data_IF_549400722767
#
_entry.id   IF_549400722767
#
_cell.length_a   1.000
_cell.length_b   1.000
_cell.length_c   1.000
_cell.angle_alpha   90.00
_cell.angle_beta   90.00
_cell.angle_gamma   90.00
#
_symmetry.space_group_name_H-M   'P 1'
#
loop_
_entity.id
_entity.type
_entity.pdbx_description
1 polymer ?
#
# COMPACT_ATOMS: atom_id res chain seq x y z
N UNK A 1 14.76 -38.27 -16.58
CA UNK A 1 13.16 -37.46 -15.86
C UNK A 1 13.87 -37.26 -14.24
N UNK A 2 13.13 -36.72 -13.68
CA UNK A 2 13.09 -35.81 -12.39
C UNK A 2 11.63 -36.84 -11.64
N UNK A 3 11.84 -36.14 -10.30
CA UNK A 3 10.33 -37.01 -9.74
C UNK A 3 9.35 -36.28 -9.67
N UNK A 4 8.08 -37.32 -9.57
CA UNK A 4 6.69 -36.49 -10.55
C UNK A 4 6.07 -35.80 -9.10
N UNK A 5 5.29 -35.05 -9.86
CA UNK A 5 4.63 -33.66 -8.88
C UNK A 5 4.20 -34.19 -7.73
N UNK A 6 4.53 -33.65 -6.69
CA UNK A 6 3.80 -33.80 -5.45
C UNK A 6 2.67 -33.50 -5.32
N UNK A 7 1.94 -32.30 -6.20
CA UNK A 7 0.49 -31.91 -6.11
C UNK A 7 -0.05 -32.92 -7.45
N UNK A 8 0.39 -33.41 -8.17
CA UNK A 8 -0.12 -33.63 -9.86
C UNK A 8 0.03 -32.54 -10.63
N UNK A 9 0.25 -33.17 -11.78
CA UNK A 9 0.83 -32.03 -12.95
C UNK A 9 -0.09 -30.92 -13.65
N UNK A 10 -2.12 -31.79 -13.32
CA UNK A 10 -3.09 -30.54 -13.37
C UNK A 10 -2.78 -29.45 -12.68
N UNK A 11 -2.46 -29.70 -11.13
CA UNK A 11 -2.45 -28.73 -10.23
C UNK A 11 -1.42 -27.94 -10.12
N UNK A 12 -0.51 -28.12 -10.17
CA UNK A 12 0.77 -27.42 -10.79
C UNK A 12 0.88 -26.90 -11.44
N UNK A 13 0.45 -26.81 -12.49
CA UNK A 13 -0.08 -26.28 -14.14
C UNK A 13 -1.24 -24.92 -13.54
N UNK A 14 -2.20 -25.30 -12.41
CA UNK A 14 -3.24 -24.28 -12.07
C UNK A 14 -2.38 -23.15 -11.18
N UNK A 15 -1.81 -23.51 -10.47
CA UNK A 15 -0.84 -22.96 -9.49
C UNK A 15 0.12 -22.18 -10.32
N UNK A 16 1.02 -22.67 -11.66
CA UNK A 16 1.83 -22.00 -12.29
C UNK A 16 0.47 -20.84 -13.48
N UNK A 17 0.01 -21.23 -13.85
CA UNK A 17 -1.45 -19.69 -13.93
C UNK A 17 -2.02 -18.94 -13.27
N UNK A 18 -1.88 -19.31 -11.81
CA UNK A 18 -2.00 -18.41 -10.43
C UNK A 18 -1.46 -17.42 -10.69
N UNK A 19 -0.32 -17.80 -10.84
CA UNK A 19 1.20 -17.33 -10.46
C UNK A 19 1.32 -15.68 -11.50
N UNK A 20 1.13 -16.07 -12.78
CA UNK A 20 0.49 -15.46 -13.75
C UNK A 20 -0.23 -14.23 -13.58
N UNK A 21 -1.56 -15.17 -13.66
CA UNK A 21 -2.53 -14.17 -12.88
C UNK A 21 -2.61 -13.15 -11.94
N UNK A 22 -2.01 -13.65 -11.12
CA UNK A 22 -1.32 -12.86 -10.04
C UNK A 22 -0.58 -11.45 -10.42
N UNK A 23 0.42 -11.72 -11.18
CA UNK A 23 1.10 -11.14 -11.53
C UNK A 23 0.61 -9.76 -12.73
N UNK A 24 -0.44 -10.59 -13.57
CA UNK A 24 -0.84 -9.46 -14.05
C UNK A 24 -2.00 -8.66 -13.64
N UNK A 25 -2.30 -8.58 -12.75
CA UNK A 25 -3.10 -8.00 -11.46
C UNK A 25 -1.95 -6.83 -10.75
N UNK A 26 -1.28 -7.33 -11.05
CA UNK A 26 0.08 -6.31 -10.27
C UNK A 26 0.55 -6.64 -8.98
N UNK A 27 0.15 -7.64 -8.39
CA UNK A 27 0.26 -8.28 -7.04
C UNK A 27 1.47 -9.60 -7.19
N UNK A 28 2.68 -9.79 -7.78
CA UNK A 28 3.88 -10.70 -8.12
C UNK A 28 3.85 -11.68 -6.43
N UNK A 29 3.76 -12.23 -6.75
CA UNK A 29 4.07 -13.48 -5.08
C UNK A 29 5.40 -13.90 -5.40
N UNK A 30 5.96 -13.58 -4.18
CA UNK A 30 7.55 -13.83 -3.74
C UNK A 30 7.15 -15.14 -3.43
N UNK A 31 8.65 -16.13 -3.34
CA UNK A 31 9.17 -17.18 -2.96
C UNK A 31 8.59 -17.77 -1.67
N UNK A 32 7.74 -16.93 -0.92
CA UNK A 32 7.42 -17.47 0.65
C UNK A 32 5.83 -17.74 0.26
N UNK A 33 5.55 -16.54 -0.73
CA UNK A 33 3.49 -16.86 -0.51
C UNK A 33 3.65 -18.22 -1.92
N UNK A 34 4.19 -18.20 -2.53
CA UNK A 34 4.09 -19.53 -3.72
C UNK A 34 4.02 -21.05 -2.71
N UNK A 35 4.87 -21.15 -1.45
CA UNK A 35 5.25 -21.85 -0.70
C UNK A 35 4.21 -21.81 0.57
N UNK A 36 3.57 -21.10 0.74
CA UNK A 36 2.19 -21.14 1.75
C UNK A 36 1.28 -21.54 0.85
N UNK A 37 0.92 -21.12 -0.28
CA UNK A 37 -0.05 -21.18 -1.32
C UNK A 37 0.15 -22.72 -1.45
N UNK A 38 1.01 -23.37 -1.61
CA UNK A 38 1.60 -24.76 -2.39
C UNK A 38 1.11 -25.46 -1.27
N UNK A 39 1.40 -25.00 0.27
CA UNK A 39 0.50 -25.86 1.39
C UNK A 39 -0.72 -26.09 1.63
N UNK A 40 -1.12 -24.72 1.15
CA UNK A 40 -2.53 -24.52 1.56
C UNK A 40 -3.09 -25.51 0.49
N UNK A 41 -3.26 -25.25 -0.52
CA UNK A 41 -3.82 -25.89 -1.90
C UNK A 41 -3.36 -27.57 -1.48
N UNK A 42 -2.56 -28.00 -0.36
CA UNK A 42 -2.32 -29.52 -0.65
C UNK A 42 -3.04 -29.98 0.62
N UNK A 43 -3.32 -28.91 1.87
CA UNK A 43 -4.34 -29.40 2.88
C UNK A 43 -5.93 -29.68 2.39
N UNK A 44 -6.26 -28.41 1.48
CA UNK A 44 -7.46 -28.45 1.00
C UNK A 44 -7.82 -29.56 0.25
N UNK A 45 -6.98 -29.85 -0.86
CA UNK A 45 -7.23 -31.03 -1.81
C UNK A 45 -6.87 -32.46 -1.21
N UNK A 46 -6.88 -32.24 0.38
CA UNK A 46 -6.13 -33.56 1.30
C UNK A 46 -5.32 -34.56 0.39
N UNK A 47 -4.24 -34.26 -0.79
CA UNK A 47 -3.15 -34.56 -0.98
C UNK A 47 -2.23 -35.23 0.06
N UNK A 48 -1.28 -36.08 -0.04
CA UNK A 48 -0.74 -36.84 0.78
C UNK A 48 1.23 -36.24 0.63
N UNK A 49 0.93 -34.62 0.93
CA UNK A 49 1.95 -34.21 1.00
C UNK A 49 3.05 -34.23 1.81
N UNK A 50 5.02 -34.01 1.89
CA UNK A 50 6.10 -34.02 2.59
C UNK A 50 6.29 -32.63 2.96
N UNK A 51 5.16 -31.32 3.00
CA UNK A 51 5.60 -30.44 3.37
C UNK A 51 5.71 -30.07 4.90
N UNK A 52 6.21 -28.85 5.13
CA UNK A 52 6.69 -28.56 6.81
C UNK A 52 4.54 -28.15 7.36
N UNK A 53 3.94 -28.89 8.36
CA UNK A 53 3.23 -28.47 8.75
C UNK A 53 3.30 -27.56 10.21
N UNK A 54 4.75 -27.44 10.72
CA UNK A 54 5.21 -26.23 11.57
C UNK A 54 5.32 -25.21 10.97
N UNK A 55 5.57 -24.96 9.62
CA UNK A 55 5.87 -23.44 9.22
C UNK A 55 4.75 -22.90 8.11
N UNK A 56 3.98 -24.28 8.05
CA UNK A 56 2.78 -24.27 6.66
C UNK A 56 3.38 -23.61 5.51
N UNK A 57 4.01 -24.69 5.34
CA UNK A 57 4.89 -24.29 3.98
C UNK A 57 5.37 -25.49 3.40
N UNK A 58 5.55 -25.34 1.95
CA UNK A 58 6.59 -25.95 0.89
C UNK A 58 7.85 -26.37 1.27
N UNK A 59 8.84 -27.36 1.36
CA UNK A 59 9.93 -27.30 1.27
C UNK A 59 10.41 -26.29 -0.49
N UNK A 60 11.86 -25.85 0.50
CA UNK A 60 12.31 -25.12 -0.96
C UNK A 60 12.60 -26.42 -2.14
N UNK A 61 13.59 -27.58 -1.85
CA UNK A 61 13.43 -28.43 -3.03
C UNK A 61 11.90 -28.42 -4.07
N UNK A 62 10.81 -28.67 -3.13
CA UNK A 62 9.79 -28.83 -4.16
C UNK A 62 9.40 -27.24 -4.65
N UNK A 63 9.71 -26.20 -4.38
CA UNK A 63 10.07 -24.88 -5.43
C UNK A 63 10.54 -25.20 -6.22
N UNK A 64 11.91 -25.49 -6.20
CA UNK A 64 13.07 -25.67 -7.49
C UNK A 64 12.68 -27.07 -8.35
N UNK A 65 11.95 -28.03 -7.69
CA UNK A 65 11.72 -28.39 -9.05
C UNK A 65 10.38 -28.53 -9.80
N UNK A 66 9.03 -27.47 -8.91
CA UNK A 66 8.40 -27.13 -9.37
C UNK A 66 8.38 -25.85 -10.37
N UNK A 67 9.66 -24.64 -10.38
CA UNK A 67 10.02 -24.31 -11.33
C UNK A 67 10.79 -24.77 -12.65
N UNK A 68 11.62 -25.99 -12.25
CA UNK A 68 12.25 -26.82 -13.42
C UNK A 68 10.94 -27.55 -14.25
N UNK A 69 9.87 -27.61 -13.66
CA UNK A 69 8.76 -27.88 -14.58
C UNK A 69 8.09 -27.00 -15.06
N UNK A 70 8.14 -25.68 -14.82
CA UNK A 70 7.33 -24.54 -15.44
C UNK A 70 8.14 -23.76 -15.32
N UNK A 71 9.41 -24.06 -17.05
CA UNK A 71 10.30 -22.81 -17.24
C UNK A 71 9.79 -21.48 -17.41
N UNK A 72 8.39 -21.47 -17.85
CA UNK A 72 7.74 -20.28 -18.08
C UNK A 72 7.80 -19.60 -17.09
N UNK A 73 8.01 -19.75 -15.14
CA UNK A 73 8.05 -18.91 -14.23
C UNK A 73 9.34 -18.89 -14.17
N UNK A 74 9.95 -17.88 -14.24
CA UNK A 74 11.91 -17.66 -14.28
C UNK A 74 11.63 -16.78 -12.71
N UNK A 75 12.40 -17.37 -11.66
CA UNK A 75 12.85 -16.34 -10.52
C UNK A 75 13.22 -15.07 -10.96
N UNK A 76 12.89 -13.78 -10.73
CA UNK A 76 13.55 -13.08 -10.99
C UNK A 76 14.08 -12.29 -9.26
N UNK A 77 15.24 -11.86 -9.26
CA UNK A 77 15.74 -10.74 -7.82
C UNK A 77 14.82 -9.55 -8.27
N UNK A 78 13.97 -8.97 -7.59
CA UNK A 78 13.94 -7.94 -6.90
C UNK A 78 15.11 -6.83 -6.55
N UNK A 79 15.39 -5.49 -6.80
CA UNK A 79 16.34 -5.06 -6.84
C UNK A 79 16.18 -4.53 -5.44
N UNK A 80 17.65 -4.41 -5.38
CA UNK A 80 17.29 -3.59 -3.44
C UNK A 80 18.03 -2.06 -3.59
N UNK A 81 16.64 -1.90 -3.44
CA UNK A 81 16.04 -0.29 -2.90
C UNK A 81 17.47 1.08 -3.32
N UNK A 82 17.52 1.04 -4.67
CA UNK A 82 17.91 2.77 -4.88
C UNK A 82 17.50 3.16 -5.99
N UNK A 83 17.46 2.58 -7.30
CA UNK A 83 16.86 2.83 -8.51
C UNK A 83 15.06 3.25 -8.66
N UNK A 84 14.21 2.03 -7.80
CA UNK A 84 13.21 2.12 -6.99
C UNK A 84 12.62 3.20 -6.97
N UNK A 85 12.58 4.22 -5.98
CA UNK A 85 12.99 5.60 -5.94
C UNK A 85 12.50 6.22 -7.14
N UNK A 86 12.89 6.38 -8.58
CA UNK A 86 13.21 6.98 -9.72
C UNK A 86 12.49 6.12 -10.46
N UNK A 87 12.27 4.99 -10.32
CA UNK A 87 11.66 4.30 -11.34
C UNK A 87 9.71 3.91 -10.86
N UNK A 88 9.64 4.15 -9.46
CA UNK A 88 8.12 4.05 -9.06
C UNK A 88 7.10 5.09 -9.04
N UNK A 89 6.78 5.69 -10.46
CA UNK A 89 6.44 6.34 -11.17
C UNK A 89 6.03 5.91 -12.48
N UNK A 90 5.60 5.17 -13.17
CA UNK A 90 5.59 4.80 -14.66
C UNK A 90 3.93 5.09 -14.82
N UNK A 91 4.05 5.54 -15.68
CA UNK A 91 2.63 6.69 -16.64
C UNK A 91 1.38 5.64 -16.67
N UNK A 92 2.06 4.25 -16.95
CA UNK A 92 0.86 3.54 -17.18
C UNK A 92 -0.04 2.72 -16.42
N UNK A 93 0.87 2.69 -14.70
CA UNK A 93 0.52 1.87 -13.60
C UNK A 93 -0.21 3.29 -13.10
N UNK A 94 0.34 4.03 -12.84
CA UNK A 94 -0.38 5.37 -12.34
C UNK A 94 -1.95 5.88 -12.96
N UNK A 95 -1.71 5.78 -14.47
CA UNK A 95 -3.30 5.61 -15.24
C UNK A 95 -4.08 4.63 -14.58
N UNK A 96 -3.72 3.53 -14.74
CA UNK A 96 -4.60 2.31 -14.48
C UNK A 96 -5.32 2.83 -12.84
N UNK A 97 -4.26 3.17 -11.68
CA UNK A 97 -4.67 3.51 -10.57
C UNK A 97 -6.01 4.72 -10.77
N UNK A 98 -5.84 5.88 -11.34
CA UNK A 98 -6.28 6.75 -11.60
C UNK A 98 -7.57 6.18 -12.15
N UNK A 99 -7.50 5.72 -13.06
CA UNK A 99 -8.59 4.80 -14.16
C UNK A 99 -9.68 3.73 -13.26
N UNK A 100 -9.42 2.91 -11.93
CA UNK A 100 -9.74 2.32 -11.30
C UNK A 100 -10.42 3.43 -10.29
N UNK A 101 -9.62 4.68 -9.86
CA UNK A 101 -10.19 5.37 -8.63
C UNK A 101 -11.16 6.17 -9.45
N UNK A 102 -11.33 6.93 -10.53
CA UNK A 102 -12.48 6.77 -10.78
C UNK A 102 -13.22 6.56 -11.02
N UNK A 103 -13.81 4.79 -11.56
CA UNK A 103 -14.79 3.69 -11.76
C UNK A 103 -15.69 4.25 -10.28
N UNK A 104 -14.55 3.88 -9.31
CA UNK A 104 -14.92 3.60 -8.23
C UNK A 104 -15.73 4.52 -7.48
N UNK A 105 -15.21 5.93 -7.92
CA UNK A 105 -16.01 6.95 -7.36
C UNK A 105 -17.28 7.28 -7.78
N UNK A 106 -17.26 6.62 -9.22
CA UNK A 106 -18.78 6.83 -9.92
C UNK A 106 -19.43 5.63 -9.68
N UNK A 107 -19.04 4.52 -10.26
CA UNK A 107 -19.95 3.12 -9.49
C UNK A 107 -20.53 3.57 -8.15
N UNK A 108 -20.15 4.06 -7.40
CA UNK A 108 -20.58 4.50 -5.95
C UNK A 108 -21.42 5.43 -5.49
N UNK A 109 -21.17 6.61 -6.35
CA UNK A 109 -21.70 8.01 -5.41
C UNK A 109 -21.05 8.57 -5.13
N UNK A 110 -19.39 8.35 -4.97
CA UNK A 110 -18.30 9.15 -3.94
C UNK A 110 -17.83 10.52 -4.70
N UNK A 111 -18.00 10.52 -5.43
CA UNK A 111 -17.23 11.87 -6.13
C UNK A 111 -17.53 13.27 -5.82
N UNK A 112 -18.97 13.37 -5.44
CA UNK A 112 -19.22 14.79 -4.65
C UNK A 112 -18.70 14.44 -3.06
N UNK A 113 -18.90 13.43 -2.46
CA UNK A 113 -18.98 12.70 -0.58
C UNK A 113 -17.19 12.58 -0.27
N UNK A 114 -16.81 13.89 -0.08
CA UNK A 114 -15.55 13.75 0.45
C UNK A 114 -15.12 13.65 1.84
N UNK A 115 -16.85 13.40 2.46
CA UNK A 115 -16.85 12.80 4.10
C UNK A 115 -16.63 11.44 3.94
N UNK A 116 -16.60 10.62 2.65
CA UNK A 116 -16.90 9.17 2.23
C UNK A 116 -15.40 8.32 1.57
N UNK A 117 -14.28 9.65 1.13
CA UNK A 117 -13.32 9.28 0.73
C UNK A 117 -12.23 9.45 1.73
N UNK A 118 -11.70 8.03 2.37
CA UNK A 118 -11.04 7.79 3.08
C UNK A 118 -9.18 7.70 2.82
N UNK A 119 -8.32 7.79 3.57
CA UNK A 119 -6.72 7.69 3.31
C UNK A 119 -6.29 7.04 4.51
N UNK A 120 -5.58 5.81 4.96
CA UNK A 120 -5.33 5.02 6.23
C UNK A 120 -3.66 5.08 5.82
N UNK A 121 -2.40 4.74 6.32
CA UNK A 121 -1.28 4.99 6.51
C UNK A 121 -0.48 5.10 7.69
N UNK A 122 0.50 4.41 7.63
CA UNK A 122 1.52 4.51 8.84
C UNK A 122 2.92 4.78 9.13
N UNK A 123 3.21 5.39 10.46
CA UNK A 123 4.31 6.04 10.16
C UNK A 123 4.68 6.65 11.52
N UNK A 124 6.43 5.48 11.78
CA UNK A 124 7.29 5.24 13.10
C UNK A 124 7.46 6.60 13.45
N UNK A 125 7.23 7.15 14.70
CA UNK A 125 8.05 8.00 15.69
C UNK A 125 8.72 7.21 16.59
N UNK A 126 10.18 8.17 16.74
CA UNK A 126 10.79 7.66 17.39
C UNK A 126 11.04 7.76 19.11
N UNK A 127 11.23 7.25 20.05
CA UNK A 127 11.35 7.91 21.49
C UNK A 127 13.05 7.98 21.98
N UNK A 128 13.26 9.32 21.21
CA UNK A 128 14.28 10.10 21.39
C UNK A 128 14.10 11.71 20.92
N UNK A 129 14.84 12.28 21.18
CA UNK A 129 14.76 13.70 20.45
C UNK A 129 15.68 13.76 19.40
N UNK A 130 15.68 13.74 18.22
CA UNK A 130 16.52 14.32 17.02
C UNK A 130 16.86 15.60 17.11
N UNK A 131 18.28 15.82 17.07
CA UNK A 131 18.91 16.42 17.39
C UNK A 131 18.90 18.23 16.25
N UNK A 132 17.88 18.97 16.37
CA UNK A 132 17.84 19.60 15.53
C UNK A 132 19.00 20.96 15.12
N UNK A 133 18.91 21.83 13.77
CA UNK A 133 19.66 23.08 13.77
C UNK A 133 19.89 24.05 15.00
N UNK A 134 21.14 24.16 15.38
CA UNK A 134 21.65 25.03 16.83
C UNK A 134 22.46 26.09 15.94
N UNK A 135 22.39 27.27 16.90
CA UNK A 135 22.86 28.67 16.38
C UNK A 135 24.31 28.50 17.60
N UNK A 136 25.58 28.78 16.85
CA UNK A 136 26.73 27.94 17.93
C UNK A 136 27.74 29.55 17.30
N UNK A 137 28.47 29.97 18.17
CA UNK A 137 29.68 30.35 17.60
C UNK A 137 30.27 30.51 16.01
N UNK A 138 30.91 31.39 15.42
CA UNK A 138 31.50 31.64 14.43
C UNK A 138 32.87 30.66 14.57
N UNK A 139 33.51 29.75 14.47
CA UNK A 139 34.76 28.83 14.93
C UNK A 139 34.44 27.37 15.84
N UNK A 140 33.47 27.83 16.53
CA UNK A 140 33.02 26.81 17.36
C UNK A 140 33.46 25.32 16.48
N UNK A 141 34.18 24.48 16.96
CA UNK A 141 34.50 23.13 16.15
C UNK A 141 33.72 21.81 16.47
N UNK A 142 32.90 22.02 17.46
CA UNK A 142 32.03 21.05 18.17
C UNK A 142 31.02 21.61 18.89
N UNK A 143 29.84 21.11 18.53
CA UNK A 143 28.58 21.57 18.75
C UNK A 143 27.34 20.58 19.09
N UNK A 144 27.17 20.16 20.64
CA UNK A 144 26.79 18.95 21.10
C UNK A 144 25.22 19.26 21.20
N UNK A 145 24.26 18.27 21.41
CA UNK A 145 22.96 18.74 21.79
C UNK A 145 23.02 17.59 23.01
N UNK A 146 21.99 17.09 23.84
CA UNK A 146 22.20 16.50 25.22
C UNK A 146 20.94 15.21 24.11
N UNK A 147 21.18 14.08 23.73
CA UNK A 147 20.12 12.83 23.26
C UNK A 147 19.84 12.56 24.12
N UNK A 148 18.13 11.78 24.51
CA UNK A 148 18.04 10.95 25.60
C UNK A 148 19.12 9.52 25.59
N UNK A 149 19.10 8.65 24.20
CA UNK A 149 19.00 7.96 23.36
C UNK A 149 19.60 7.57 21.97
N UNK A 150 20.57 7.03 21.43
CA UNK A 150 21.27 7.33 20.23
C UNK A 150 20.32 6.37 19.05
N UNK A 151 19.54 5.47 19.84
CA UNK A 151 18.24 4.69 19.29
C UNK A 151 17.47 4.27 20.00
N UNK A 152 16.07 5.36 19.44
CA UNK A 152 15.04 5.32 20.57
C UNK A 152 13.77 3.73 19.88
N UNK A 153 13.17 3.37 20.94
CA UNK A 153 12.21 2.69 20.56
C UNK A 153 11.42 3.61 19.67
N UNK A 154 11.20 2.92 18.40
CA UNK A 154 9.83 3.16 17.78
C UNK A 154 8.51 2.44 17.77
N UNK A 155 7.78 3.76 17.85
CA UNK A 155 6.27 3.36 17.82
C UNK A 155 5.13 3.72 16.17
N UNK A 156 4.80 2.95 15.92
CA UNK A 156 4.04 3.08 14.39
C UNK A 156 2.47 3.41 15.26
N UNK A 157 2.54 4.72 14.23
CA UNK A 157 1.28 5.31 14.66
C UNK A 157 0.06 4.65 13.31
N UNK A 158 -0.59 4.75 13.44
CA UNK A 158 -1.80 4.57 12.04
C UNK A 158 -2.58 6.07 12.54
N UNK A 159 -2.39 6.66 10.57
CA UNK A 159 -3.37 7.94 11.08
C UNK A 159 -4.52 7.70 9.88
N UNK A 160 -5.97 8.16 9.83
CA UNK A 160 -6.43 7.85 8.90
C UNK A 160 -7.47 9.39 9.11
N UNK A 161 -7.80 9.75 7.75
CA UNK A 161 -8.59 10.97 8.09
C UNK A 161 -9.52 10.93 6.29
N UNK A 162 -10.75 11.71 6.53
CA UNK A 162 -11.64 11.91 4.84
C UNK A 162 -10.76 13.01 4.08
N UNK A 163 -10.87 13.05 3.05
CA UNK A 163 -11.31 14.09 2.07
C UNK A 163 -11.84 15.76 2.29
N UNK A 164 -12.71 15.38 3.29
CA UNK A 164 -13.45 16.94 4.02
C UNK A 164 -12.52 17.14 5.42
N UNK A 165 -11.65 16.61 5.57
CA UNK A 165 -10.38 16.79 6.30
C UNK A 165 -10.62 16.62 7.72
N UNK A 166 -11.89 15.89 7.88
CA UNK A 166 -11.99 14.95 9.41
C UNK A 166 -10.55 14.10 9.65
N UNK A 167 -10.03 13.77 10.73
CA UNK A 167 -9.57 12.72 10.97
C UNK A 167 -9.75 11.86 12.26
N UNK A 168 -9.54 10.41 11.98
CA UNK A 168 -9.77 9.67 13.04
C UNK A 168 -9.01 9.78 14.33
N UNK A 169 -8.82 9.69 15.64
CA UNK A 169 -7.91 9.31 16.43
C UNK A 169 -7.01 8.86 15.86
N UNK A 170 -5.80 8.75 16.26
CA UNK A 170 -4.67 7.69 15.73
C UNK A 170 -4.87 6.59 16.90
N UNK A 171 -4.44 5.90 15.94
CA UNK A 171 -4.23 4.51 16.77
C UNK A 171 -2.68 4.24 16.43
N UNK A 172 -2.09 3.44 17.86
CA UNK A 172 -0.44 3.37 17.48
C UNK A 172 -0.32 1.84 17.85
N UNK A 173 0.41 1.22 17.15
CA UNK A 173 1.01 0.49 17.03
C UNK A 173 2.37 -0.34 18.47
N UNK A 174 2.43 -0.45 19.35
CA UNK A 174 3.97 -1.04 20.26
C UNK A 174 3.97 -2.43 20.26
N UNK A 175 5.87 -2.59 20.17
CA UNK A 175 6.39 -3.78 20.16
C UNK A 175 5.87 -4.68 21.80
N UNK A 176 5.50 -5.48 21.70
CA UNK A 176 5.85 -6.44 23.20
C UNK A 176 4.08 -7.45 23.23
N UNK A 177 4.57 -7.82 24.62
CA UNK A 177 3.11 -8.89 24.46
C UNK A 177 2.15 -8.52 25.30
N UNK A 178 2.38 -7.61 27.01
CA UNK A 178 1.67 -6.71 27.68
C UNK A 178 1.11 -5.71 27.26
N UNK A 179 0.23 -5.35 26.96
CA UNK A 179 -0.54 -3.51 27.30
C UNK A 179 -0.47 -2.86 29.14
N UNK A 180 -0.11 -1.77 28.94
CA UNK A 180 -0.33 -1.34 30.32
C UNK A 180 -1.66 -0.05 30.04
N UNK A 181 -2.67 0.16 30.74
CA UNK A 181 -3.27 1.12 31.13
C UNK A 181 -2.92 2.45 30.73
N UNK A 182 -1.74 2.58 31.01
CA UNK A 182 -0.67 3.97 31.67
C UNK A 182 0.20 3.81 30.48
N UNK A 183 -0.32 3.55 28.98
CA UNK A 183 0.25 3.80 27.71
C UNK A 183 -0.79 4.05 27.20
N UNK A 184 -2.09 4.01 27.42
CA UNK A 184 -2.92 5.00 27.17
C UNK A 184 -3.42 6.76 27.73
N UNK A 185 -2.16 6.85 28.38
CA UNK A 185 -2.33 7.79 29.28
C UNK A 185 -1.75 9.43 28.23
N UNK A 186 -2.78 10.27 28.08
CA UNK A 186 -2.34 11.64 27.88
C UNK A 186 -2.91 11.31 26.53
N UNK A 187 -3.00 10.07 25.69
CA UNK A 187 -3.04 10.23 24.31
C UNK A 187 -4.42 11.20 23.43
N UNK A 188 -4.35 11.18 22.45
CA UNK A 188 -5.38 12.07 21.96
C UNK A 188 -6.77 10.95 22.18
N UNK A 189 -7.74 12.36 22.56
CA UNK A 189 -8.78 11.35 22.68
C UNK A 189 -9.83 10.47 22.01
N UNK A 190 -9.96 8.88 22.32
CA UNK A 190 -10.30 8.05 21.25
C UNK A 190 -9.52 7.26 20.28
N UNK A 191 -8.33 7.26 20.76
CA UNK A 191 -7.05 6.56 20.41
C UNK A 191 -7.50 4.46 20.96
N UNK A 192 -6.22 4.05 20.44
CA UNK A 192 -5.99 2.90 20.48
C UNK A 192 -5.12 2.37 20.11
N UNK A 193 -4.42 1.98 21.61
CA UNK A 193 -3.01 1.23 21.88
C UNK A 193 -3.01 -0.06 21.46
N UNK A 194 -2.48 -1.15 19.88
CA UNK A 194 -2.41 -2.54 19.96
C UNK A 194 -0.55 -2.70 19.78
N UNK A 195 -1.35 -3.86 20.60
CA UNK A 195 0.37 -4.66 21.07
C UNK A 195 0.99 -5.84 19.82
N UNK A 196 1.72 -5.66 19.37
CA UNK A 196 2.56 -6.78 18.41
C UNK A 196 3.86 -7.54 19.09
N UNK A 197 3.78 -9.17 18.73
CA UNK A 197 5.07 -9.17 19.64
C UNK A 197 6.30 -9.55 19.36
N UNK A 198 6.27 -9.26 18.07
CA UNK A 198 7.57 -9.35 17.02
C UNK A 198 8.21 -8.09 16.71
N UNK A 199 7.34 -7.04 16.09
CA UNK A 199 7.80 -5.84 15.49
C UNK A 199 7.23 -4.47 16.10
N UNK A 200 6.42 -3.53 15.54
CA UNK A 200 6.14 -2.25 15.85
C UNK A 200 5.04 -2.29 14.32
N UNK A 201 5.41 -3.25 13.54
CA UNK A 201 4.78 -2.87 12.15
C UNK A 201 3.45 -3.31 12.12
N UNK A 202 2.56 -3.13 11.06
CA UNK A 202 1.44 -3.22 11.09
C UNK A 202 1.22 -4.94 10.21
N UNK A 203 0.17 -5.98 10.68
CA UNK A 203 0.02 -6.59 10.29
C UNK A 203 -1.76 -7.04 10.31
N UNK A 204 -1.81 -8.24 9.27
CA UNK A 204 -3.04 -8.73 9.04
C UNK A 204 -4.14 -8.31 9.90
N UNK A 205 -4.01 -9.05 11.04
CA UNK A 205 -4.88 -9.34 12.20
C UNK A 205 -4.71 -7.64 12.78
N UNK A 206 -3.68 -6.91 13.12
CA UNK A 206 -3.59 -5.43 13.30
C UNK A 206 -4.80 -4.80 12.56
N UNK A 207 -4.17 -5.14 11.59
CA UNK A 207 -5.57 -4.32 10.46
C UNK A 207 -7.18 -4.36 10.40
N UNK A 208 -7.19 -5.96 10.76
CA UNK A 208 -8.90 -5.93 10.25
C UNK A 208 -9.23 -5.94 12.42
N UNK A 209 -8.32 -6.11 13.08
CA UNK A 209 -8.87 -5.44 14.42
C UNK A 209 -9.18 -3.53 14.27
N UNK A 210 -8.18 -3.31 13.86
CA UNK A 210 -8.10 -1.90 13.22
C UNK A 210 -9.85 -1.32 12.79
N UNK A 211 -10.05 -2.32 11.62
CA UNK A 211 -11.11 -1.84 10.51
C UNK A 211 -11.99 -2.37 12.25
N UNK A 212 -12.41 -3.08 12.48
CA UNK A 212 -13.39 -3.58 13.53
C UNK A 212 -13.63 -2.65 14.61
N UNK A 213 -12.78 -1.97 15.77
CA UNK A 213 -12.92 -1.33 16.71
C UNK A 213 -12.82 0.02 16.34
N UNK A 214 -11.69 0.60 15.37
CA UNK A 214 -11.49 1.91 15.16
C UNK A 214 -12.11 2.31 14.49
N UNK A 215 -12.05 1.87 12.84
CA UNK A 215 -12.47 2.65 11.28
C UNK A 215 -14.42 2.39 11.67
N UNK A 216 -14.61 1.28 11.30
CA UNK A 216 -16.13 0.82 11.07
C UNK A 216 -17.17 1.69 11.94
N UNK A 217 -16.77 1.76 13.17
CA UNK A 217 -17.55 2.76 14.54
C UNK A 217 -17.20 4.13 14.13
N UNK A 218 -16.50 4.71 13.49
CA UNK A 218 -16.86 6.48 13.26
C UNK A 218 -16.06 6.45 11.50
N UNK A 219 -16.37 5.60 10.85
CA UNK A 219 -16.81 5.90 9.37
C UNK A 219 -18.84 6.09 8.66
N UNK A 220 -18.70 7.44 8.24
CA UNK A 220 -20.06 7.44 7.70
C UNK A 220 -21.12 6.64 7.42
N UNK A 221 -22.67 6.56 7.42
CA UNK A 221 -23.38 4.77 7.13
C UNK A 221 -23.33 5.32 5.69
N UNK A 222 -23.35 4.13 4.59
CA UNK A 222 -23.40 3.87 3.46
C UNK A 222 -21.73 3.19 2.99
N UNK A 223 -21.87 3.26 1.82
CA UNK A 223 -20.59 3.36 0.93
C UNK A 223 -19.69 3.95 1.06
N UNK A 224 -18.28 3.35 1.52
CA UNK A 224 -17.14 4.50 1.69
C UNK A 224 -16.06 3.79 1.04
N UNK A 225 -15.12 4.54 0.52
CA UNK A 225 -13.75 4.33 -0.08
C UNK A 225 -12.51 4.59 1.15
N UNK A 226 -11.66 3.41 1.32
CA UNK A 226 -10.47 3.47 2.16
C UNK A 226 -9.43 3.56 1.14
N UNK A 227 -8.47 4.43 1.02
CA UNK A 227 -7.30 4.13 0.25
C UNK A 227 -6.25 3.73 1.19
N UNK A 228 -5.23 2.81 0.74
CA UNK A 228 -4.04 2.09 1.41
C UNK A 228 -3.02 2.00 0.53
N UNK A 229 -1.53 1.97 1.19
CA UNK A 229 -0.19 1.33 0.53
C UNK A 229 -0.65 -0.11 -0.45
N UNK A 230 0.50 -0.59 -0.89
CA UNK A 230 0.28 -1.73 -1.45
C UNK A 230 0.97 -2.52 -0.78
N UNK A 231 1.15 -2.50 0.85
CA UNK A 231 1.91 -3.48 1.40
C UNK A 231 0.19 -4.75 1.30
N UNK A 232 1.44 -5.84 1.89
CA UNK A 232 0.46 -7.00 1.27
C UNK A 232 -0.53 -7.48 2.32
N UNK A 233 0.02 -7.26 3.89
CA UNK A 233 -0.80 -6.78 4.94
C UNK A 233 -2.48 -6.53 4.84
N UNK A 234 -2.26 -5.56 3.95
CA UNK A 234 -3.91 -4.77 3.87
C UNK A 234 -4.69 -5.69 2.74
N UNK A 235 -4.28 -6.81 2.15
CA UNK A 235 -4.72 -7.74 0.94
C UNK A 235 -4.57 -8.73 1.19
N UNK A 236 -3.82 -9.59 1.91
CA UNK A 236 -3.76 -11.19 2.60
C UNK A 236 -4.95 -11.64 3.02
N UNK A 237 -6.10 -11.10 3.22
CA UNK A 237 -7.02 -11.91 4.01
C UNK A 237 -8.27 -11.76 3.90
N UNK A 238 -9.03 -13.20 3.27
CA UNK A 238 -10.22 -13.54 3.02
C UNK A 238 -11.38 -12.50 4.45
N UNK A 239 -11.29 -12.96 5.48
CA UNK A 239 -11.96 -12.66 6.07
C UNK A 239 -12.21 -11.45 6.54
N UNK A 240 -10.58 -10.42 6.01
CA UNK A 240 -10.55 -9.23 5.98
C UNK A 240 -11.26 -8.40 5.10
N UNK A 241 -11.30 -9.06 3.64
CA UNK A 241 -11.81 -8.49 1.93
C UNK A 241 -13.10 -8.90 2.89
N UNK A 242 -13.66 -10.12 3.27
CA UNK A 242 -15.54 -9.95 3.51
C UNK A 242 -15.81 -9.49 4.71
N UNK A 243 -15.07 -8.60 5.55
CA UNK A 243 -15.56 -8.00 6.69
C UNK A 243 -15.78 -6.43 6.18
N UNK A 244 -14.71 -5.68 5.19
CA UNK A 244 -15.01 -4.65 4.31
C UNK A 244 -16.26 -4.68 3.70
N UNK A 245 -16.23 -5.47 2.96
CA UNK A 245 -17.64 -5.88 2.25
C UNK A 245 -18.85 -5.89 2.97
N UNK A 246 -19.03 -6.40 3.84
CA UNK A 246 -20.29 -6.80 4.80
C UNK A 246 -20.49 -5.31 5.42
N UNK A 247 -18.83 -4.39 5.61
CA UNK A 247 -18.87 -2.92 6.05
C UNK A 247 -19.53 -1.95 5.11
N UNK A 248 -19.65 -2.38 3.59
CA UNK A 248 -19.45 -1.47 3.00
C UNK A 248 -18.28 -0.22 2.56
N UNK A 249 -17.49 -0.99 2.80
CA UNK A 249 -15.94 -0.78 2.73
C UNK A 249 -14.99 -0.64 1.33
N UNK A 250 -14.93 -0.08 0.38
CA UNK A 250 -13.93 -0.48 -0.61
C UNK A 250 -12.74 0.09 -0.46
N UNK A 251 -12.39 -1.41 -0.62
CA UNK A 251 -10.50 -1.09 -0.44
C UNK A 251 -10.01 -1.08 -1.45
N UNK A 252 -8.57 -0.23 -1.88
CA UNK A 252 -8.01 0.41 -3.14
C UNK A 252 -6.86 1.16 -2.24
N UNK A 253 -5.72 -0.31 -2.93
CA UNK A 253 -4.49 0.51 -2.66
C UNK A 253 -3.85 0.62 -4.17
N UNK A 254 -2.62 1.91 -3.68
CA UNK A 254 -2.09 2.55 -4.57
C UNK A 254 -1.14 1.79 -5.54
N UNK A 255 -0.72 1.63 -6.52
CA UNK A 255 0.66 1.01 -6.73
C UNK A 255 1.75 1.20 -6.27
N UNK A 256 2.29 0.38 -6.09
CA UNK A 256 3.69 -0.23 -5.61
C UNK A 256 4.98 1.12 -5.63
N UNK A 257 5.55 1.50 -4.37
CA UNK A 257 6.23 2.26 -4.82
C UNK A 257 6.00 4.63 -5.17
N UNK A 258 5.08 4.20 -5.30
CA UNK A 258 4.17 5.71 -5.53
C UNK A 258 3.84 6.62 -3.96
N UNK A 259 3.71 6.12 -2.92
CA UNK A 259 3.12 6.66 -2.18
C UNK A 259 3.92 8.65 -1.65
N UNK A 260 5.10 8.71 -2.06
CA UNK A 260 5.34 10.16 -2.31
C UNK A 260 4.83 11.08 -2.94
N UNK A 261 4.31 10.69 -3.67
CA UNK A 261 3.31 11.68 -4.90
C UNK A 261 1.78 11.26 -4.47
N UNK A 262 1.34 9.97 -4.45
CA UNK A 262 -0.21 9.14 -4.52
C UNK A 262 -0.97 9.30 -3.01
N UNK A 263 0.18 9.30 -1.76
CA UNK A 263 -0.73 8.75 -0.63
C UNK A 263 -0.73 10.04 0.43
N UNK A 264 -2.50 11.01 0.34
CA UNK A 264 -2.11 12.26 1.13
C UNK A 264 -1.82 12.33 2.39
N UNK A 265 -1.74 11.57 3.48
CA UNK A 265 -0.82 11.53 4.68
C UNK A 265 0.54 11.80 4.82
N UNK A 266 1.07 11.09 3.69
CA UNK A 266 2.61 11.25 3.99
C UNK A 266 2.78 12.88 2.69
N UNK A 267 2.00 12.93 2.24
CA UNK A 267 2.14 14.75 0.89
C UNK A 267 2.23 15.74 2.34
N UNK A 268 1.27 15.61 3.06
CA UNK A 268 0.59 16.84 3.90
C UNK A 268 0.90 16.41 5.51
N UNK A 269 0.64 15.15 5.95
CA UNK A 269 0.31 15.19 7.56
C UNK A 269 1.38 14.67 8.07
N UNK A 270 2.28 13.57 7.68
CA UNK A 270 3.36 13.02 8.47
C UNK A 270 4.86 13.90 8.65
N UNK A 271 5.27 14.64 7.55
CA UNK A 271 6.14 15.50 7.58
C UNK A 271 5.92 16.60 8.86
N UNK A 272 4.66 17.31 9.04
CA UNK A 272 4.44 18.21 9.68
C UNK A 272 4.35 17.32 11.32
N UNK A 273 3.46 16.47 11.45
CA UNK A 273 3.45 15.56 12.71
C UNK A 273 5.10 15.28 13.43
N UNK A 274 5.90 14.54 12.65
CA UNK A 274 7.17 14.22 12.45
C UNK A 274 8.03 15.72 13.40
N UNK A 275 7.79 16.44 12.97
CA UNK A 275 8.14 18.07 13.71
C UNK A 275 7.74 18.25 14.23
N UNK A 276 6.40 18.38 14.79
CA UNK A 276 5.98 18.56 15.98
C UNK A 276 5.96 17.64 17.14
N UNK A 277 6.06 16.61 16.87
CA UNK A 277 6.17 15.29 17.53
C UNK A 277 7.37 15.43 18.54
N UNK A 278 9.16 15.45 17.14
CA UNK A 278 10.23 15.81 18.18
C UNK A 278 10.24 17.37 18.12
N UNK A 279 9.88 18.29 17.97
CA UNK A 279 9.44 19.52 19.10
C UNK A 279 9.29 19.55 20.53
N UNK A 280 8.28 18.61 20.91
CA UNK A 280 7.59 18.54 22.16
C UNK A 280 8.40 17.66 22.51
N UNK A 281 9.16 16.25 22.01
CA UNK A 281 10.13 15.97 22.33
C UNK A 281 11.59 16.17 23.29
N UNK A 282 12.30 17.14 22.42
CA UNK A 282 12.80 18.23 22.62
C UNK A 282 12.62 19.33 23.96
N UNK A 283 11.72 19.90 24.02
CA UNK A 283 10.73 20.50 25.11
C UNK A 283 10.92 19.79 26.15
N UNK A 284 9.95 18.59 26.09
CA UNK A 284 9.87 17.69 27.26
C UNK A 284 11.48 17.25 27.93
N UNK A 285 12.51 17.10 27.50
CA UNK A 285 14.12 16.94 27.81
C UNK A 285 14.17 17.55 28.60
N UNK A 286 14.14 18.66 27.77
CA UNK A 286 14.76 20.47 28.53
C UNK A 286 14.03 20.39 30.08
N UNK A 287 12.97 20.03 29.85
CA UNK A 287 11.93 20.44 30.62
C UNK A 287 12.14 19.26 32.13
N UNK A 288 12.83 18.05 31.65
CA UNK A 288 13.42 16.89 32.30
C UNK A 288 14.49 16.50 32.48
N UNK A 289 15.69 17.14 33.04
CA UNK A 289 16.89 16.88 32.92
C UNK A 289 17.20 15.64 33.60
N UNK A 290 18.36 14.67 32.67
CA UNK A 290 18.68 13.56 33.42
C UNK A 290 17.42 12.38 32.95
N UNK A 291 16.00 12.48 32.97
CA UNK A 291 15.20 11.61 32.38
C UNK A 291 15.12 11.53 30.62
N UNK A 292 14.55 10.43 30.52
CA UNK A 292 14.49 9.86 29.22
C UNK A 292 12.86 9.79 28.59
N UNK A 293 12.63 9.83 27.69
CA UNK A 293 11.51 9.49 27.29
C UNK A 293 10.91 8.24 26.78
N UNK A 294 10.02 7.80 27.38
CA UNK A 294 9.09 6.64 27.56
C UNK A 294 7.91 6.47 27.00
N UNK A 295 7.26 5.00 26.70
CA UNK A 295 6.04 4.80 26.27
C UNK A 295 5.13 5.66 27.17
N UNK A 296 5.12 6.26 28.31
CA UNK A 296 4.05 6.73 29.39
C UNK A 296 4.18 8.04 29.08
N UNK A 297 5.53 8.95 28.46
CA UNK A 297 5.32 10.56 28.23
C UNK A 297 4.87 10.11 26.94
N UNK A 298 4.81 9.19 25.75
CA UNK A 298 4.60 8.91 24.34
C UNK A 298 3.00 10.01 24.45
N UNK A 299 2.11 9.09 24.95
CA UNK A 299 0.80 9.89 24.60
C UNK A 299 0.48 11.33 24.69
N UNK A 300 1.00 12.00 25.97
CA UNK A 300 1.16 13.22 26.48
C UNK A 300 1.86 14.48 25.00
N UNK A 301 2.60 13.54 24.18
CA UNK A 301 3.74 13.94 23.18
C UNK A 301 2.88 13.91 21.81
N UNK A 302 2.38 13.27 21.62
CA UNK A 302 1.59 12.72 20.39
C UNK A 302 0.29 13.54 20.72
N UNK A 303 -0.08 13.58 21.81
CA UNK A 303 -1.64 14.21 21.79
C UNK A 303 -1.11 15.96 21.21
N UNK A 304 -0.08 16.44 21.59
CA UNK A 304 0.28 18.09 21.65
C UNK A 304 0.81 18.33 19.78
N UNK A 305 1.60 16.92 19.89
CA UNK A 305 1.98 17.05 18.12
C UNK A 305 0.74 16.82 16.91
N UNK A 306 -0.38 16.04 17.59
CA UNK A 306 -1.73 16.19 16.48
C UNK A 306 -2.55 16.42 16.66
N UNK A 307 -2.78 17.47 17.30
CA UNK A 307 -3.04 18.51 17.54
C UNK A 307 -2.67 19.78 16.74
N UNK A 308 -1.57 19.52 16.30
CA UNK A 308 -1.05 20.90 15.04
C UNK A 308 -1.02 20.18 13.82
N UNK A 309 -1.05 18.87 13.84
CA UNK A 309 -0.87 18.50 12.25
C UNK A 309 -1.95 17.78 11.79
N UNK A 310 -2.65 17.01 12.47
CA UNK A 310 -3.74 16.65 11.75
C UNK A 310 -5.07 17.30 12.04
N UNK A 311 -4.69 18.61 11.20
CA UNK A 311 -5.35 19.36 10.67
C UNK A 311 -6.71 19.45 9.16
N UNK A 312 -7.79 19.82 8.96
CA UNK A 312 -8.43 19.99 7.78
C UNK A 312 -8.01 20.46 6.74
N UNK A 313 -6.79 21.35 6.66
CA UNK A 313 -5.97 22.11 5.70
C UNK A 313 -5.12 21.50 5.48
N UNK A 314 -4.29 20.25 6.01
CA UNK A 314 -3.42 19.76 5.80
C UNK A 314 -3.69 18.24 5.01
N UNK A 315 -5.12 17.44 5.53
CA UNK A 315 -5.58 16.33 4.49
C UNK A 315 -6.31 16.57 3.48
N UNK A 316 -7.40 18.11 3.43
CA UNK A 316 -7.63 19.04 1.90
C UNK A 316 -6.09 18.74 1.23
N UNK A 317 -5.55 19.25 1.69
CA UNK A 317 -4.02 19.60 0.44
C UNK A 317 -3.42 18.48 0.54
N UNK A 318 -3.41 17.17 1.01
CA UNK A 318 -2.89 15.99 1.07
C UNK A 318 -3.62 15.20 -0.23
N UNK A 319 -5.23 15.26 -0.28
CA UNK A 319 -6.29 14.47 -1.20
C UNK A 319 -6.11 15.83 -2.55
N UNK A 320 -5.90 16.79 -2.40
CA UNK A 320 -5.79 17.76 -3.33
C UNK A 320 -4.50 17.48 -4.36
N UNK A 321 -3.44 17.62 -3.51
CA UNK A 321 -1.97 17.68 -3.95
C UNK A 321 -1.57 15.54 -4.84
N UNK A 322 -2.56 14.55 -4.06
CA UNK A 322 -2.54 13.19 -4.67
C UNK A 322 -3.33 13.00 -5.82
N UNK A 323 -4.07 14.35 -6.23
CA UNK A 323 -5.16 13.99 -7.33
C UNK A 323 -6.58 12.74 -6.90
N UNK A 324 -6.37 12.81 -5.47
CA UNK A 324 -7.53 11.96 -5.02
C UNK A 324 -9.05 12.88 -4.53
N UNK A 325 -9.30 13.93 -3.97
CA UNK A 325 -9.90 14.63 -4.22
C UNK A 325 -9.94 16.20 -3.63
N UNK A 326 -10.35 16.95 -4.81
CA UNK A 326 -10.95 16.54 -5.98
C UNK A 326 -10.57 16.11 -6.90
N UNK A 327 -10.97 14.48 -7.47
CA UNK A 327 -10.34 13.82 -8.87
C UNK A 327 -9.70 14.61 -10.04
N UNK A 328 -8.41 14.37 -9.74
CA UNK A 328 -7.66 14.95 -10.79
C UNK A 328 -6.38 14.31 -10.99
N UNK A 329 -6.35 13.08 -12.33
CA UNK A 329 -5.31 12.16 -12.86
C UNK A 329 -3.89 13.46 -12.95
N UNK A 330 -4.08 14.57 -13.33
CA UNK A 330 -3.43 15.66 -13.65
C UNK A 330 -2.75 16.08 -12.67
N UNK A 331 -3.12 15.96 -11.24
CA UNK A 331 -2.50 16.64 -10.56
C UNK A 331 -1.05 16.48 -10.42
N UNK A 332 -0.79 14.81 -10.65
CA UNK A 332 0.98 14.80 -10.41
C UNK A 332 1.60 15.41 -11.81
N UNK A 333 2.57 15.83 -11.66
CA UNK A 333 3.60 16.42 -12.53
C UNK A 333 4.21 15.88 -13.25
N UNK A 334 4.67 16.01 -14.57
CA UNK A 334 5.56 15.17 -15.36
C UNK A 334 6.73 15.26 -15.27
N UNK A 335 7.24 15.94 -14.08
CA UNK A 335 8.98 15.96 -13.37
C UNK A 335 8.64 14.58 -12.74
N UNK A 336 7.66 14.19 -12.58
CA UNK A 336 7.43 12.75 -11.32
C UNK A 336 7.81 11.27 -12.29
N UNK A 337 7.39 11.29 -13.52
CA UNK A 337 7.77 10.34 -14.35
C UNK A 337 8.66 10.47 -15.24
N UNK A 338 9.81 10.56 -14.69
CA UNK A 338 11.20 10.86 -15.41
C UNK A 338 11.31 9.30 -16.40
N UNK A 339 11.36 8.27 -15.56
CA UNK A 339 11.70 6.96 -15.90
C UNK A 339 11.03 6.92 -17.46
N UNK A 340 10.19 7.69 -17.96
CA UNK A 340 9.36 7.26 -19.21
C UNK A 340 10.11 8.25 -20.42
N UNK A 341 11.17 8.77 -20.02
CA UNK A 341 12.02 9.39 -21.30
C UNK A 341 12.81 8.97 -22.10
N UNK A 342 12.96 8.32 -23.36
CA UNK A 342 13.67 7.93 -24.19
C UNK A 342 15.24 8.41 -23.68
N UNK A 343 16.44 7.39 -23.58
CA UNK A 343 17.66 7.53 -23.50
C UNK A 343 18.62 8.69 -24.22
N UNK A 344 17.65 9.42 -25.32
CA UNK A 344 18.54 10.22 -26.29
C UNK A 344 18.12 11.39 -26.37
N UNK A 345 17.32 11.82 -25.40
CA UNK A 345 16.75 13.41 -24.76
C UNK A 345 18.00 13.77 -23.59
N UNK A 346 18.81 13.19 -22.72
CA UNK A 346 19.62 13.70 -22.24
C UNK A 346 21.19 14.28 -22.59
N UNK A 347 20.80 15.21 -23.37
CA UNK A 347 21.93 16.31 -24.32
C UNK A 347 21.65 17.77 -24.07
N UNK A 348 22.70 18.16 -24.20
CA UNK A 348 22.60 20.10 -23.70
C UNK A 348 21.77 20.68 -23.09
N UNK A 349 21.23 21.02 -22.08
CA UNK A 349 20.95 21.58 -21.09
C UNK A 349 22.62 22.65 -20.50
N UNK A 350 23.14 23.84 -21.24
CA UNK A 350 23.96 24.34 -21.43
C UNK A 350 23.54 25.88 -22.45
N UNK A 351 22.96 26.97 -21.51
CA UNK A 351 23.00 28.09 -21.89
C UNK A 351 23.33 28.54 -23.43
N UNK A 352 21.56 29.06 -24.10
CA UNK A 352 21.39 30.25 -24.27
C UNK A 352 20.24 30.60 -24.57
N UNK A 353 19.74 32.01 -24.51
CA UNK A 353 18.49 32.36 -25.20
C UNK A 353 19.02 34.07 -26.36
N UNK A 354 17.80 34.65 -26.89
CA UNK A 354 17.07 33.92 -28.23
C UNK A 354 16.86 34.79 -29.61
N UNK A 355 16.25 33.65 -30.37
CA UNK A 355 16.03 34.65 -32.12
C UNK A 355 14.83 34.02 -32.39
N UNK A 356 14.08 34.50 -32.68
CA UNK A 356 12.61 34.05 -33.31
C UNK A 356 12.61 34.31 -34.95
N UNK A 357 12.01 33.02 -35.44
CA UNK A 357 11.49 33.31 -36.95
C UNK A 357 10.36 31.95 -37.27
N UNK A 358 9.68 31.99 -37.96
CA UNK A 358 8.97 31.64 -38.09
C UNK A 358 8.52 31.17 -39.40
N UNK A 359 8.25 29.82 -40.08
CA UNK A 359 7.06 29.41 -41.48
C UNK A 359 6.18 28.45 -41.13
N UNK A 360 5.60 28.35 -41.70
CA UNK A 360 3.67 27.49 -41.85
C UNK A 360 4.26 26.09 -42.95
N UNK A 361 3.47 25.27 -42.80
CA UNK A 361 2.53 24.46 -43.40
C UNK A 361 2.53 22.74 -43.81
N UNK A 362 1.21 22.43 -44.38
CA UNK A 362 0.97 21.31 -44.67
C UNK A 362 1.32 19.86 -44.24
N UNK A 363 0.09 19.20 -43.92
CA UNK A 363 -0.19 18.06 -44.44
C UNK A 363 -1.24 17.06 -45.40
N UNK A 364 -1.51 15.99 -45.82
CA UNK A 364 -1.65 14.75 -45.04
C UNK A 364 -0.80 14.11 -46.38
N UNK A 365 -1.89 12.80 -46.87
CA UNK A 365 -3.14 11.96 -46.79
C UNK A 365 -2.93 10.30 -47.05
N UNK A 366 -3.44 9.27 -45.81
CA UNK A 366 -3.69 8.47 -45.69
C UNK A 366 -3.56 6.86 -46.42
N UNK A 367 -4.59 5.77 -46.29
CA UNK A 367 -4.45 4.40 -46.70
C UNK A 367 -3.68 3.66 -45.42
N UNK A 368 -4.44 2.48 -44.71
CA UNK A 368 -6.09 1.82 -44.71
C UNK A 368 -6.39 0.79 -44.17
N UNK A 369 -7.05 0.29 -44.22
CA UNK A 369 -8.10 -0.61 -43.51
C UNK A 369 -7.42 -2.88 -43.62
N UNK A 370 -8.06 -3.59 -43.29
CA UNK A 370 -9.27 -4.18 -42.77
C UNK A 370 -9.03 -5.40 -42.21
N UNK A 371 -9.65 -5.59 -41.34
CA UNK A 371 -9.79 -7.23 -40.82
C UNK A 371 -10.58 -8.08 -39.68
N UNK A 372 -11.63 -8.15 -39.72
CA UNK A 372 -12.26 -9.35 -38.67
C UNK A 372 -11.68 -10.70 -38.53
N UNK A 373 -11.80 -11.60 -37.36
CA UNK A 373 -12.62 -12.57 -37.82
C UNK A 373 -12.53 -13.87 -36.02
N UNK A 374 -13.48 -13.59 -35.53
CA UNK A 374 -13.59 -14.71 -34.49
C UNK A 374 -14.74 -15.80 -35.31
N UNK A 375 -14.92 -16.91 -34.59
CA UNK A 375 -16.08 -17.24 -33.91
C UNK A 375 -16.08 -18.66 -32.86
N UNK A 376 -16.73 -18.89 -32.08
CA UNK A 376 -17.86 -19.87 -31.83
C UNK A 376 -17.29 -21.00 -30.70
N UNK A 377 -18.22 -21.49 -29.43
CA UNK A 377 -18.30 -22.29 -28.48
C UNK A 377 -19.79 -23.27 -28.17
N UNK A 378 -19.91 -23.98 -28.04
CA UNK A 378 -20.74 -24.80 -27.42
C UNK A 378 -20.24 -25.90 -26.65
N UNK A 379 -21.87 -26.66 -25.60
CA UNK A 379 -21.72 -27.03 -24.83
C UNK A 379 -21.90 -27.97 -23.53
N UNK A 380 -21.91 -27.56 -22.33
CA UNK A 380 -22.71 -28.70 -21.33
C UNK A 380 -20.94 -29.44 -20.52
N UNK A 381 -21.56 -29.63 -19.31
CA UNK A 381 -22.21 -30.10 -18.61
C UNK A 381 -22.31 -29.87 -16.57
N UNK A 382 -23.23 -30.09 -15.89
CA UNK A 382 -23.34 -29.79 -14.12
C UNK A 382 -23.28 -31.24 -13.57
N UNK A 383 -22.37 -30.40 -12.81
CA UNK A 383 -21.69 -31.68 -11.40
C UNK A 383 -20.78 -30.53 -10.41
N UNK A 384 -21.65 -30.50 -9.14
CA UNK A 384 -20.96 -30.21 -8.08
C UNK A 384 -19.72 -31.04 -7.63
N UNK A 385 -18.73 -30.69 -8.29
CA UNK A 385 -17.42 -30.89 -7.16
C UNK A 385 -16.45 -29.95 -6.87
N UNK A 386 -15.91 -30.10 -5.68
CA UNK A 386 -14.63 -29.35 -5.27
C UNK A 386 -13.43 -29.42 -5.95
N UNK A 387 -13.35 -28.67 -7.03
CA UNK A 387 -12.21 -28.82 -8.38
C UNK A 387 -11.34 -27.70 -7.46
N UNK A 388 -9.89 -28.29 -8.21
CA UNK A 388 -8.79 -27.60 -7.82
C UNK A 388 -8.59 -26.20 -8.17
N UNK A 389 -9.70 -25.70 -9.14
CA UNK A 389 -9.48 -24.71 -9.96
C UNK A 389 -11.12 -23.72 -9.34
N UNK A 390 -11.73 -24.00 -8.21
CA UNK A 390 -12.55 -23.75 -6.84
C UNK A 390 -11.28 -22.85 -6.22
N UNK A 391 -11.06 -23.97 -5.83
CA UNK A 391 -9.45 -24.14 -4.55
C UNK A 391 -8.96 -22.92 -4.42
N UNK A 392 -8.14 -22.95 -5.45
CA UNK A 392 -7.60 -21.23 -5.30
C UNK A 392 -7.58 -20.41 -5.56
N UNK A 393 -9.04 -20.41 -5.94
CA UNK A 393 -9.54 -18.82 -5.93
C UNK A 393 -9.83 -18.11 -4.16
N UNK A 394 -10.36 -19.76 -3.73
CA UNK A 394 -10.82 -19.62 -2.18
C UNK A 394 -9.83 -19.21 -1.64
N UNK A 395 -8.45 -19.85 -1.47
CA UNK A 395 -7.15 -19.43 -1.19
C UNK A 395 -6.46 -17.96 -1.59
N UNK A 396 -7.09 -17.57 -2.70
CA UNK A 396 -6.17 -16.36 -3.23
C UNK A 396 -7.36 -16.10 -4.59
N UNK A 397 -8.22 -15.16 -3.86
CA UNK A 397 -8.80 -14.65 -5.17
C UNK A 397 -8.32 -13.82 -6.61
N UNK A 398 -9.01 -13.98 -7.46
CA UNK A 398 -8.90 -13.49 -8.71
C UNK A 398 -9.32 -11.96 -8.61
N UNK A 399 -9.01 -10.81 -8.64
CA UNK A 399 -9.79 -9.57 -8.67
C UNK A 399 -10.49 -9.81 -10.13
N UNK A 400 -11.73 -9.62 -10.27
CA UNK A 400 -12.72 -9.89 -11.45
C UNK A 400 -12.65 -8.75 -12.19
N UNK A 401 -12.54 -8.31 -13.42
CA UNK A 401 -12.46 -7.49 -14.13
C UNK A 401 -14.05 -7.58 -14.69
N UNK A 402 -15.33 -6.96 -14.49
CA UNK A 402 -16.17 -6.16 -14.82
C UNK A 402 -16.26 -6.20 -16.48
N UNK A 403 -16.91 -6.87 -16.90
CA UNK A 403 -17.34 -6.95 -18.74
C UNK A 403 -18.95 -6.90 -19.28
N UNK A 404 -19.42 -5.52 -18.97
CA UNK A 404 -21.25 -5.52 -19.20
C UNK A 404 -21.34 -6.21 -20.93
N UNK A 405 -21.47 -6.82 -21.18
CA UNK A 405 -22.34 -8.00 -22.20
C UNK A 405 -23.35 -7.01 -22.73
N UNK A 406 -23.43 -6.01 -23.26
CA UNK A 406 -24.96 -5.28 -24.05
C UNK A 406 -25.80 -5.93 -24.84
N UNK A 407 -26.18 -6.99 -24.40
CA UNK A 407 -27.71 -7.34 -25.57
C UNK A 407 -28.73 -6.28 -26.14
N UNK A 408 -28.78 -6.20 -26.89
CA UNK A 408 -29.56 -5.41 -28.26
C UNK A 408 -30.78 -6.25 -27.76
N UNK A 409 -31.98 -5.48 -27.23
CA UNK A 409 -33.26 -6.47 -27.89
C UNK A 409 -34.05 -4.59 -28.48
N UNK A 410 -34.98 -5.34 -29.55
CA UNK A 410 -35.36 -4.37 -30.25
C UNK A 410 -36.55 -3.46 -29.27
#
# INVERSE_FOLDING_TARGET
MGPTSMLGEQNEKKLADHIKTMQGTGFPLTISDVRVIAFQFAEQLNIKHKFNKSEEKAGYDWLQMFLRRHPDIVLRKSEGVSIARCQGMNRNEVSAYFDLLEKNLIDNDLMTKPNCVFNMDESGLQLNNRPGHVLAAKGTKAVSTTTSTEKGETITIIACCNAEGTFLPPACIMKGMNKKSEYEDGMPPGSRIFMSKKSAYITSAIFLEWLKIHFVPRKPPGKVLLLLDGHSTHCNSVEMLEYANENEIILLSMPSHTSHFLQPLDRAVFKSLKSHFYEQCRLWINQNPGRRITRLSFGSLLNKAWGKAATAENAISGFRASGVFPFNPTAIPDYAFISDRPPDEVTNINSSLPVSTSVTSTTPPNFGETGENEPLAIPGTSADQWTPSRILKDISPIPQKIMEVRKRSK
#
